data_IF_641151358189
#
_entry.id   IF_641151358189
#
_cell.length_a   1.000
_cell.length_b   1.000
_cell.length_c   1.000
_cell.angle_alpha   90.00
_cell.angle_beta   90.00
_cell.angle_gamma   90.00
#
_symmetry.space_group_name_H-M   'P 1'
#
loop_
_entity.id
_entity.type
_entity.pdbx_description
1 polymer ?
#
# COMPACT_ATOMS: atom_id res chain seq x y z
N UNK A 1 41.86 -23.35 -12.60
CA UNK A 1 42.18 -22.00 -12.21
C UNK A 1 41.99 -20.56 -13.58
N UNK A 2 42.21 -21.33 -14.87
CA UNK A 2 41.53 -20.22 -16.22
C UNK A 2 40.57 -20.28 -16.16
N UNK A 3 40.03 -21.08 -16.03
CA UNK A 3 38.55 -21.65 -16.75
C UNK A 3 37.80 -21.01 -15.57
N UNK A 4 37.98 -21.14 -14.53
CA UNK A 4 37.60 -20.59 -13.33
C UNK A 4 37.33 -18.89 -12.95
N UNK A 5 38.70 -18.27 -13.65
CA UNK A 5 38.69 -17.25 -13.67
C UNK A 5 37.55 -16.03 -14.64
N UNK A 6 38.02 -16.93 -16.11
CA UNK A 6 37.16 -16.76 -16.99
C UNK A 6 34.86 -16.96 -16.52
N UNK A 7 34.78 -18.10 -15.80
CA UNK A 7 33.22 -18.32 -15.13
C UNK A 7 32.98 -17.09 -14.44
N UNK A 8 34.19 -17.09 -13.23
CA UNK A 8 33.60 -15.62 -12.14
C UNK A 8 33.88 -14.55 -12.82
N UNK A 9 34.39 -14.08 -14.74
CA UNK A 9 34.26 -12.70 -15.02
C UNK A 9 33.42 -12.84 -15.82
N UNK A 10 32.67 -13.69 -16.13
CA UNK A 10 31.27 -13.58 -16.92
C UNK A 10 29.98 -13.14 -15.63
N UNK A 11 30.48 -13.94 -14.47
CA UNK A 11 29.44 -14.05 -13.70
C UNK A 11 29.54 -12.61 -13.14
N UNK A 12 30.24 -11.84 -13.09
CA UNK A 12 30.72 -9.97 -12.75
C UNK A 12 30.06 -9.50 -14.03
N UNK A 13 30.54 -9.71 -15.00
CA UNK A 13 29.75 -9.02 -16.07
C UNK A 13 28.23 -8.91 -16.10
N UNK A 14 27.90 -10.34 -16.03
CA UNK A 14 26.32 -10.62 -16.11
C UNK A 14 25.62 -9.88 -15.23
N UNK A 15 26.37 -9.86 -13.79
CA UNK A 15 25.65 -8.88 -12.44
C UNK A 15 25.74 -7.62 -12.93
N UNK A 16 26.65 -7.05 -13.42
CA UNK A 16 26.97 -5.66 -13.43
C UNK A 16 25.79 -5.10 -14.49
N UNK A 17 25.96 -5.84 -15.89
CA UNK A 17 24.91 -5.80 -16.46
C UNK A 17 23.29 -5.84 -16.10
N UNK A 18 23.00 -6.80 -15.47
CA UNK A 18 21.83 -6.78 -14.85
C UNK A 18 21.33 -5.61 -13.83
N UNK A 19 22.29 -5.57 -12.97
CA UNK A 19 22.37 -4.38 -12.44
C UNK A 19 22.40 -3.06 -12.80
N UNK A 20 22.88 -2.44 -13.58
CA UNK A 20 22.40 -1.29 -14.72
C UNK A 20 21.36 -1.49 -15.17
N UNK A 21 20.76 -2.45 -15.87
CA UNK A 21 19.44 -2.78 -17.04
C UNK A 21 18.46 -2.42 -15.69
N UNK A 22 18.32 -2.90 -14.48
CA UNK A 22 17.58 -2.28 -13.41
C UNK A 22 17.09 -1.12 -12.73
N UNK A 23 18.41 -0.65 -12.55
CA UNK A 23 18.79 0.72 -12.20
C UNK A 23 17.75 1.84 -13.26
N UNK A 24 18.39 1.66 -14.35
CA UNK A 24 17.22 2.25 -15.84
C UNK A 24 16.46 2.39 -15.77
N UNK A 25 15.67 0.89 -15.71
CA UNK A 25 14.04 0.34 -15.65
C UNK A 25 13.84 1.35 -14.36
N UNK A 26 13.93 1.26 -13.45
CA UNK A 26 13.53 1.94 -11.70
C UNK A 26 13.63 3.74 -12.39
N UNK A 27 14.39 4.48 -12.95
CA UNK A 27 15.06 5.55 -13.38
C UNK A 27 13.64 5.92 -14.20
N UNK A 28 13.25 5.11 -15.11
CA UNK A 28 11.94 5.61 -15.91
C UNK A 28 10.45 5.50 -15.13
N UNK A 29 10.94 4.82 -14.14
CA UNK A 29 9.35 4.90 -13.70
C UNK A 29 9.13 5.94 -12.91
N UNK A 30 10.29 6.66 -12.17
CA UNK A 30 10.10 7.39 -10.74
C UNK A 30 9.61 8.75 -11.45
N UNK A 31 9.19 9.09 -13.00
CA UNK A 31 8.29 10.16 -13.60
C UNK A 31 7.00 9.78 -13.08
N UNK A 32 6.45 8.56 -13.01
CA UNK A 32 4.82 8.34 -13.61
C UNK A 32 4.38 8.62 -11.93
N UNK A 33 5.35 9.07 -10.63
CA UNK A 33 4.79 9.72 -9.30
C UNK A 33 4.89 10.88 -9.66
N UNK A 34 5.00 11.73 -10.68
CA UNK A 34 5.23 13.24 -11.18
C UNK A 34 3.40 13.96 -10.88
N UNK A 35 2.80 13.44 -11.13
CA UNK A 35 1.35 13.17 -11.22
C UNK A 35 1.08 13.60 -9.33
N UNK A 36 1.97 12.83 -8.52
CA UNK A 36 1.63 13.57 -7.00
C UNK A 36 1.60 14.93 -6.65
N UNK A 37 3.02 15.24 -7.26
CA UNK A 37 3.15 17.26 -7.31
C UNK A 37 2.24 17.92 -7.08
N UNK A 38 1.31 17.53 -7.88
CA UNK A 38 0.25 18.37 -7.59
C UNK A 38 -0.41 18.90 -6.34
N UNK A 39 -0.54 17.23 -5.95
CA UNK A 39 -1.38 17.53 -4.14
C UNK A 39 -0.53 17.28 -2.94
N UNK A 40 0.60 17.05 -2.96
CA UNK A 40 1.66 17.45 -1.98
C UNK A 40 2.47 18.83 -2.15
N UNK A 41 2.98 19.61 -1.10
CA UNK A 41 3.58 20.86 -1.17
C UNK A 41 5.34 20.67 -0.77
N UNK A 42 5.41 19.26 -0.81
CA UNK A 42 7.06 18.94 -0.65
C UNK A 42 7.10 17.92 -0.97
N UNK A 43 8.34 17.34 -1.61
CA UNK A 43 8.51 15.94 -1.89
C UNK A 43 10.64 15.78 -1.68
N UNK A 44 10.56 14.08 -1.46
CA UNK A 44 12.12 13.84 -1.15
C UNK A 44 11.84 12.93 -1.64
N UNK A 45 13.35 12.84 -2.72
CA UNK A 45 13.67 11.80 -3.78
C UNK A 45 14.51 10.94 -2.73
N UNK A 46 14.60 9.71 -1.85
CA UNK A 46 16.03 8.98 -1.49
C UNK A 46 15.77 7.61 -2.07
N UNK A 47 17.10 7.86 -2.92
CA UNK A 47 17.33 6.09 -3.35
C UNK A 47 18.01 5.17 -2.29
N UNK A 48 17.06 4.41 -1.83
CA UNK A 48 17.74 3.43 -0.86
C UNK A 48 18.31 2.84 -1.15
N UNK A 49 18.09 1.66 -2.45
CA UNK A 49 18.87 0.79 -3.24
C UNK A 49 18.66 0.49 -4.31
N UNK A 50 18.93 -0.26 -5.34
CA UNK A 50 19.16 -0.75 -6.62
C UNK A 50 17.49 -1.82 -6.63
N UNK A 51 17.09 -1.70 -5.62
CA UNK A 51 15.92 -2.85 -5.54
C UNK A 51 14.73 -1.98 -4.79
N UNK A 52 15.08 -0.61 -4.38
CA UNK A 52 13.74 0.14 -3.76
C UNK A 52 14.07 1.49 -3.65
N UNK A 53 13.30 2.32 -4.50
CA UNK A 53 13.48 3.93 -4.30
C UNK A 53 11.78 4.00 -3.80
N UNK A 54 12.44 5.65 -3.36
CA UNK A 54 11.47 6.42 -2.06
C UNK A 54 11.18 7.15 -2.21
N UNK A 55 9.68 8.11 -2.68
CA UNK A 55 10.02 9.46 -2.37
C UNK A 55 8.47 9.82 -1.60
N UNK A 56 8.68 10.50 -0.87
CA UNK A 56 8.32 10.85 0.40
C UNK A 56 7.71 12.20 -0.02
N UNK A 57 6.20 12.40 0.33
CA UNK A 57 5.34 13.21 0.16
C UNK A 57 4.63 14.14 1.40
N UNK A 58 4.63 15.60 1.34
CA UNK A 58 3.99 15.85 2.59
C UNK A 58 3.32 17.89 2.24
N UNK A 59 2.62 17.47 3.13
CA UNK A 59 1.69 19.14 3.36
C UNK A 59 0.58 19.33 2.30
N UNK A 60 -0.33 17.91 1.86
CA UNK A 60 -1.90 17.66 1.73
C UNK A 60 -2.77 17.97 3.60
N UNK A 61 -3.89 18.12 2.98
CA UNK A 61 -4.56 19.01 3.98
C UNK A 61 -5.04 17.79 4.52
N UNK A 62 -5.58 16.82 4.11
CA UNK A 62 -5.75 15.08 4.46
C UNK A 62 -5.13 13.92 4.47
N UNK A 63 -4.11 13.97 3.97
CA UNK A 63 -3.02 13.04 3.71
C UNK A 63 -1.67 13.86 4.62
N UNK A 64 -1.07 13.20 5.85
CA UNK A 64 0.00 14.89 6.24
C UNK A 64 0.83 13.72 6.15
N UNK A 65 1.23 12.77 5.66
CA UNK A 65 2.22 12.12 4.79
C UNK A 65 2.43 11.24 4.42
N UNK A 66 2.97 11.18 3.00
CA UNK A 66 2.56 9.54 2.21
C UNK A 66 4.32 9.46 1.44
N UNK A 67 4.75 7.79 1.42
CA UNK A 67 5.47 7.27 0.91
C UNK A 67 5.18 6.55 -0.29
N UNK A 68 5.71 7.08 -1.57
CA UNK A 68 5.52 5.41 -2.60
C UNK A 68 7.08 5.04 -2.51
N UNK A 69 6.47 3.92 -2.68
CA UNK A 69 7.95 3.03 -2.97
C UNK A 69 7.98 1.86 -3.80
N UNK A 70 8.49 2.57 -4.76
CA UNK A 70 8.67 1.73 -6.17
C UNK A 70 9.62 0.33 -5.45
N UNK A 71 9.52 -0.74 -5.90
CA UNK A 71 10.56 -1.49 -5.53
C UNK A 71 10.47 -3.49 -6.61
N UNK A 72 11.61 -3.93 -6.98
CA UNK A 72 11.40 -5.01 -7.64
C UNK A 72 11.48 -5.86 -6.39
N UNK A 73 10.02 -6.69 -7.09
CA UNK A 73 9.92 -7.72 -6.74
C UNK A 73 11.17 -8.96 -6.94
N UNK A 74 11.74 -9.41 -6.12
CA UNK A 74 12.98 -10.22 -5.74
C UNK A 74 12.99 -11.63 -4.86
N UNK A 75 13.15 -12.64 -5.48
CA UNK A 75 14.47 -13.64 -5.00
C UNK A 75 15.50 -13.49 -5.62
N UNK A 76 16.75 -13.51 -4.53
CA UNK A 76 17.99 -13.45 -5.15
C UNK A 76 18.15 -14.57 -6.02
N UNK A 77 18.00 -14.58 -7.54
CA UNK A 77 18.22 -15.74 -7.93
C UNK A 77 19.19 -15.00 -9.77
N UNK A 78 20.29 -15.57 -9.85
CA UNK A 78 20.88 -14.88 -10.98
C UNK A 78 19.44 -15.37 -12.06
N UNK A 79 19.56 -16.34 -11.96
CA UNK A 79 18.75 -17.16 -12.93
C UNK A 79 17.46 -16.54 -13.23
N UNK A 80 16.92 -16.13 -12.26
CA UNK A 80 15.64 -14.90 -12.24
C UNK A 80 16.04 -14.06 -12.68
N UNK A 81 16.76 -13.31 -13.08
CA UNK A 81 17.13 -12.15 -13.67
C UNK A 81 17.13 -12.30 -15.04
N UNK A 82 17.50 -13.22 -15.73
CA UNK A 82 17.53 -14.49 -17.30
C UNK A 82 16.15 -14.62 -17.88
N UNK A 83 15.59 -15.13 -16.88
CA UNK A 83 14.27 -16.22 -16.99
C UNK A 83 13.11 -15.44 -16.78
N UNK A 84 13.09 -14.31 -16.17
CA UNK A 84 11.84 -13.75 -15.48
C UNK A 84 11.67 -12.49 -15.88
N UNK A 85 10.48 -11.86 -16.67
CA UNK A 85 10.23 -10.01 -16.18
C UNK A 85 10.19 -10.33 -14.69
N UNK A 86 11.35 -9.24 -14.32
CA UNK A 86 11.05 -8.49 -13.08
C UNK A 86 9.51 -7.71 -12.76
N UNK A 87 8.66 -8.18 -12.46
CA UNK A 87 7.49 -7.47 -11.77
C UNK A 87 7.42 -6.55 -10.73
N UNK A 88 7.75 -5.43 -11.43
CA UNK A 88 7.82 -4.43 -10.49
C UNK A 88 6.41 -4.20 -9.36
N UNK A 89 6.23 -3.67 -8.56
CA UNK A 89 5.27 -2.96 -7.65
C UNK A 89 5.44 -2.25 -7.12
N UNK A 90 4.50 -1.41 -7.08
CA UNK A 90 4.60 -0.12 -6.06
C UNK A 90 3.72 -0.29 -4.93
N UNK A 91 4.14 0.53 -3.65
CA UNK A 91 3.72 0.31 -2.49
C UNK A 91 3.08 2.32 -2.59
N UNK A 92 1.99 2.60 -1.98
CA UNK A 92 1.97 3.81 -1.54
C UNK A 92 1.69 3.06 0.23
N UNK A 93 2.00 4.42 1.01
CA UNK A 93 1.67 4.08 2.14
C UNK A 93 2.14 5.77 3.43
N UNK A 94 1.10 6.10 4.25
CA UNK A 94 1.41 7.06 5.05
C UNK A 94 0.07 7.57 6.20
N UNK A 95 0.03 8.31 6.65
CA UNK A 95 -1.08 8.84 7.80
C UNK A 95 -1.96 9.78 7.47
N UNK A 96 -3.13 9.29 7.39
CA UNK A 96 -4.44 10.15 7.25
C UNK A 96 -5.44 10.71 8.76
N UNK A 97 -6.06 11.55 8.44
CA UNK A 97 -6.64 12.05 10.01
C UNK A 97 -7.74 10.98 10.19
N UNK A 98 -8.52 10.23 8.72
CA UNK A 98 -9.50 9.50 9.39
C UNK A 98 -8.93 8.39 10.59
N UNK A 99 -10.16 7.92 11.69
CA UNK A 99 -10.29 6.84 12.57
C UNK A 99 -11.24 5.43 12.07
N UNK A 100 -10.72 4.56 11.12
CA UNK A 100 -11.01 3.97 10.71
C UNK A 100 -10.18 2.70 10.78
N UNK A 101 -11.01 1.65 10.25
CA UNK A 101 -10.55 -0.36 9.97
C UNK A 101 -10.94 -0.48 9.09
N UNK A 102 -10.36 -0.29 7.84
CA UNK A 102 -10.72 -1.32 6.70
C UNK A 102 -9.53 -2.29 6.23
N UNK A 103 -9.98 -3.21 5.52
CA UNK A 103 -9.18 -4.13 4.87
C UNK A 103 -9.74 -4.57 3.52
N UNK A 104 -9.20 -4.22 2.03
CA UNK A 104 -9.44 -5.31 0.85
C UNK A 104 -8.17 -5.88 0.73
N UNK A 105 -8.08 -6.95 0.17
CA UNK A 105 -7.41 -8.16 0.36
C UNK A 105 -7.64 -9.14 -1.11
N UNK A 106 -6.64 -9.10 -1.78
CA UNK A 106 -6.78 -10.36 -3.17
C UNK A 106 -6.64 -11.45 -2.07
N UNK A 107 -7.62 -12.52 -2.79
CA UNK A 107 -8.13 -14.16 -1.70
C UNK A 107 -6.63 -14.89 -1.96
N UNK A 108 -6.12 -14.42 -2.65
CA UNK A 108 -4.65 -15.35 -3.16
C UNK A 108 -3.45 -14.83 -2.16
N UNK A 109 -3.58 -13.38 -1.35
CA UNK A 109 -2.82 -13.45 -0.06
C UNK A 109 -3.19 -13.86 0.84
N UNK A 110 -2.18 -14.57 1.80
CA UNK A 110 -2.33 -14.74 3.02
C UNK A 110 -2.00 -13.68 3.71
N UNK A 111 -2.98 -12.46 4.17
CA UNK A 111 -2.29 -11.43 4.58
C UNK A 111 -2.79 -11.20 6.54
N UNK A 112 -2.29 -10.67 7.42
CA UNK A 112 -2.11 -10.73 9.20
C UNK A 112 -1.60 -9.53 9.22
N UNK A 113 -2.99 -8.66 10.07
CA UNK A 113 -2.42 -7.28 10.45
C UNK A 113 -3.25 -7.43 12.22
N UNK A 114 -2.72 -6.89 12.71
CA UNK A 114 -3.06 -6.51 14.26
C UNK A 114 -4.56 -5.70 14.31
N UNK A 115 -4.93 -4.98 13.10
CA UNK A 115 -5.52 -4.13 13.22
C UNK A 115 -7.18 -5.11 13.24
N UNK A 116 -7.03 -6.24 12.17
CA UNK A 116 -8.30 -6.62 11.75
C UNK A 116 -8.59 -7.25 12.62
N UNK A 117 -8.36 -7.27 14.11
CA UNK A 117 -8.86 -8.30 14.92
C UNK A 117 -9.77 -7.28 15.34
N UNK A 118 -9.95 -5.48 14.95
CA UNK A 118 -10.87 -4.93 15.66
C UNK A 118 -11.74 -4.37 14.13
N UNK A 119 -11.96 -5.35 13.06
CA UNK A 119 -12.99 -5.75 11.89
C UNK A 119 -13.54 -6.90 11.52
N UNK A 120 -14.66 -6.23 11.04
CA UNK A 120 -15.68 -7.62 10.71
C UNK A 120 -15.39 -7.93 9.54
N UNK A 121 -15.41 -8.95 8.82
CA UNK A 121 -15.49 -9.44 7.41
C UNK A 121 -16.73 -9.30 6.90
N UNK A 122 -16.48 -8.84 6.32
CA UNK A 122 -17.79 -8.26 5.14
C UNK A 122 -18.58 -9.41 4.34
N UNK A 123 -20.04 -9.35 4.18
CA UNK A 123 -20.49 -10.23 3.10
C UNK A 123 -20.10 -9.83 1.91
N UNK A 124 -20.17 -7.89 1.65
CA UNK A 124 -20.10 -7.98 0.08
C UNK A 124 -18.56 -8.12 -0.47
N UNK A 125 -18.50 -8.70 -1.80
CA UNK A 125 -17.54 -9.36 -2.08
C UNK A 125 -17.35 -8.49 -3.21
N UNK A 126 -16.22 -7.74 -3.52
CA UNK A 126 -15.36 -8.29 -5.11
C UNK A 126 -14.72 -9.46 -5.20
N UNK A 127 -15.26 -9.19 -6.82
CA UNK A 127 -14.67 -10.96 -6.66
C UNK A 127 -12.88 -10.58 -6.90
N UNK A 128 -12.56 -11.66 -6.58
CA UNK A 128 -11.13 -12.13 -6.18
C UNK A 128 -10.59 -11.53 -4.78
N UNK A 129 -11.41 -10.63 -3.97
CA UNK A 129 -10.98 -10.10 -2.69
C UNK A 129 -11.57 -10.56 -1.68
N UNK A 130 -10.53 -10.44 -0.49
CA UNK A 130 -11.28 -10.67 0.89
C UNK A 130 -11.46 -9.16 1.96
N UNK A 131 -12.45 -8.43 2.18
CA UNK A 131 -13.09 -7.42 2.76
C UNK A 131 -13.42 -7.53 4.29
N UNK A 132 -12.97 -6.42 4.76
CA UNK A 132 -12.55 -6.44 6.68
C UNK A 132 -12.91 -5.08 6.63
N UNK A 133 -14.39 -4.96 7.41
CA UNK A 133 -14.55 -3.34 8.27
C UNK A 133 -14.72 -3.34 9.58
N UNK A 134 -14.72 -2.22 10.77
CA UNK A 134 -14.88 -2.07 11.38
C UNK A 134 -16.34 -1.24 11.51
N UNK A 135 -16.99 -1.92 11.89
CA UNK A 135 -18.82 -0.93 12.08
C UNK A 135 -19.49 -1.80 11.27
N UNK A 136 -21.40 -1.55 11.49
CA UNK A 136 -22.14 -2.64 10.92
C UNK A 136 -22.65 -1.30 9.85
N UNK A 137 -22.33 -0.32 9.87
CA UNK A 137 -23.13 0.93 9.70
C UNK A 137 -22.59 1.91 8.74
N UNK A 138 -21.15 1.71 8.46
CA UNK A 138 -20.49 2.63 7.40
C UNK A 138 -19.76 2.55 5.77
N UNK A 139 -20.07 0.91 5.15
CA UNK A 139 -19.53 0.50 4.05
C UNK A 139 -21.05 0.78 3.46
N UNK A 140 -21.87 0.20 4.14
CA UNK A 140 -23.52 -0.44 3.56
C UNK A 140 -23.95 1.62 2.93
N UNK A 141 -23.97 2.93 3.96
CA UNK A 141 -24.47 3.58 3.57
C UNK A 141 -23.79 4.47 2.59
N UNK A 142 -22.41 4.57 2.16
CA UNK A 142 -21.86 5.15 1.00
C UNK A 142 -22.40 4.60 -0.16
N UNK A 143 -23.38 5.09 -0.97
CA UNK A 143 -24.13 4.87 -1.93
C UNK A 143 -23.40 4.89 -3.21
N UNK A 144 -22.38 5.27 -3.05
CA UNK A 144 -20.92 5.27 -4.16
C UNK A 144 -19.72 4.02 -4.11
N UNK A 145 -19.70 3.08 -2.93
CA UNK A 145 -19.02 2.35 -2.58
C UNK A 145 -17.63 2.49 -3.49
N UNK A 146 -17.14 3.80 -2.89
CA UNK A 146 -15.54 4.38 -4.34
C UNK A 146 -14.08 3.35 -3.48
N UNK A 147 -14.10 3.08 -2.71
CA UNK A 147 -13.16 1.88 -2.42
C UNK A 147 -13.47 0.69 -3.16
N UNK A 148 -14.46 0.06 -3.20
CA UNK A 148 -14.83 -1.29 -4.31
C UNK A 148 -14.37 -0.44 -5.67
N UNK A 149 -15.47 0.56 -5.74
CA UNK A 149 -15.46 0.54 -7.34
C UNK A 149 -13.76 1.00 -7.57
N UNK A 150 -12.72 1.75 -6.97
CA UNK A 150 -11.28 1.68 -6.91
C UNK A 150 -11.06 0.25 -6.99
N UNK A 151 -10.52 -0.75 -6.29
CA UNK A 151 -9.91 -1.81 -6.54
C UNK A 151 -11.29 -2.91 -7.63
N UNK A 152 -12.13 -2.23 -7.95
CA UNK A 152 -12.53 -3.34 -9.10
C UNK A 152 -11.99 -2.49 -10.62
N UNK A 153 -11.43 -1.61 -10.38
CA UNK A 153 -11.19 -0.68 -12.10
C UNK A 153 -9.51 -0.63 -11.87
N UNK A 154 -9.04 -1.19 -10.33
CA UNK A 154 -7.39 -1.39 -10.74
C UNK A 154 -7.40 -2.54 -9.71
N UNK A 155 -6.30 -3.61 -10.37
CA UNK A 155 -6.27 -4.45 -9.63
C UNK A 155 -4.99 -3.90 -8.56
N UNK A 156 -5.51 -4.32 -7.34
CA UNK A 156 -4.76 -4.17 -6.29
C UNK A 156 -4.60 -5.69 -5.47
N UNK A 157 -3.00 -5.43 -4.76
CA UNK A 157 -2.78 -6.40 -3.91
C UNK A 157 -3.28 -6.27 -2.41
N UNK A 158 -3.74 -5.66 -2.15
CA UNK A 158 -3.75 -4.87 -0.53
C UNK A 158 -3.99 -3.44 -0.74
N UNK A 159 -5.11 -3.26 -0.21
CA UNK A 159 -5.27 -1.60 0.62
C UNK A 159 -5.99 -1.73 2.05
N UNK A 160 -5.42 -1.41 2.92
CA UNK A 160 -5.98 -1.08 3.99
C UNK A 160 -5.48 0.08 5.03
N UNK A 161 -7.01 0.48 5.58
CA UNK A 161 -6.57 1.69 6.66
C UNK A 161 -6.42 0.95 7.74
N UNK A 162 -5.37 1.09 9.17
CA UNK A 162 -5.10 0.69 9.73
C UNK A 162 -5.27 1.73 11.38
N UNK A 163 -6.19 1.89 12.02
CA UNK A 163 -6.53 2.78 13.07
C UNK A 163 -5.88 2.14 14.35
N UNK A 164 -5.26 2.55 15.34
CA UNK A 164 -4.71 1.61 16.71
C UNK A 164 -5.24 2.81 17.70
N UNK A 165 -6.38 2.11 18.72
CA UNK A 165 -7.33 3.40 19.35
C UNK A 165 -6.23 3.77 20.22
N UNK A 166 -6.30 4.72 21.02
CA UNK A 166 -5.76 5.72 21.73
C UNK A 166 -5.04 4.78 23.01
N UNK A 167 -6.46 4.48 23.55
CA UNK A 167 -5.82 3.42 24.71
C UNK A 167 -5.38 2.43 24.69
N UNK A 168 -4.03 1.81 23.78
CA UNK A 168 -3.52 0.42 23.60
C UNK A 168 -2.01 1.33 22.52
N UNK A 169 -2.68 2.82 22.43
CA UNK A 169 -1.17 3.69 22.15
C UNK A 169 -0.41 4.48 23.42
N UNK A 170 0.88 4.65 23.19
CA UNK A 170 1.68 5.36 23.74
C UNK A 170 1.65 6.33 23.36
N UNK A 171 1.39 7.06 22.43
CA UNK A 171 1.16 8.12 21.69
C UNK A 171 0.15 8.63 21.28
N UNK A 172 -0.03 10.20 22.22
CA UNK A 172 -1.13 11.21 22.10
C UNK A 172 -1.52 11.53 20.30
N UNK A 173 -2.69 11.03 20.20
CA UNK A 173 -3.15 11.44 18.80
C UNK A 173 -2.88 10.36 17.61
N UNK A 174 -2.80 9.21 18.16
CA UNK A 174 -2.84 8.41 17.10
C UNK A 174 -3.52 8.55 15.23
N UNK A 175 -2.84 8.95 14.48
CA UNK A 175 -3.25 9.21 12.93
C UNK A 175 -3.81 7.29 12.43
N UNK A 176 -4.51 7.25 11.39
CA UNK A 176 -4.71 5.88 10.93
C UNK A 176 -3.86 5.95 9.61
N UNK A 177 -3.11 4.65 9.68
CA UNK A 177 -2.43 4.14 8.59
C UNK A 177 -3.03 3.52 7.43
N UNK A 178 -2.68 4.29 6.27
CA UNK A 178 -3.00 3.79 5.00
C UNK A 178 -1.90 3.08 4.39
N UNK A 179 -2.02 1.86 3.75
CA UNK A 179 -0.85 1.04 2.58
C UNK A 179 -1.81 0.52 1.53
N UNK A 180 -1.53 1.10 0.39
CA UNK A 180 -1.65 0.22 -1.11
C UNK A 180 -0.64 -0.43 -1.38
N UNK A 181 -0.70 -1.86 -2.36
CA UNK A 181 0.31 -2.45 -3.07
C UNK A 181 -0.61 -2.84 -4.08
N UNK A 182 0.73 -2.45 -5.50
CA UNK A 182 -0.13 -3.28 -6.79
C UNK A 182 0.48 -3.14 -7.57
N UNK A 183 0.83 -3.96 -8.48
CA UNK A 183 1.56 -4.11 -9.98
C UNK A 183 1.49 -2.97 -10.49
N UNK A 184 2.84 -2.48 -11.04
CA UNK A 184 3.53 -1.18 -11.61
C UNK A 184 2.54 -0.73 -12.68
N UNK A 185 1.66 -2.04 -13.56
CA UNK A 185 1.02 -1.52 -14.69
C UNK A 185 -0.48 0.09 -14.09
N UNK A 186 -0.52 -0.18 -13.19
CA UNK A 186 -1.65 0.52 -12.72
C UNK A 186 -1.31 1.90 -12.43
N UNK A 187 0.46 2.55 -12.07
CA UNK A 187 0.93 3.93 -12.61
C UNK A 187 0.83 4.17 -13.48
N UNK A 188 0.60 3.71 -14.49
CA UNK A 188 0.62 4.21 -16.17
C UNK A 188 -0.60 4.59 -15.96
N UNK A 189 -1.66 4.05 -15.76
CA UNK A 189 -3.54 4.81 -15.70
C UNK A 189 -3.59 5.95 -15.41
N UNK A 190 -3.60 6.95 -15.97
CA UNK A 190 -3.69 8.64 -16.38
C UNK A 190 -4.43 9.10 -14.99
N UNK A 191 -5.77 8.30 -14.44
CA UNK A 191 -6.16 8.58 -13.59
C UNK A 191 -6.11 7.79 -12.26
N UNK A 192 -5.26 6.78 -12.08
CA UNK A 192 -4.86 5.80 -10.91
C UNK A 192 -4.76 6.76 -9.78
N UNK A 193 -3.93 7.95 -9.52
CA UNK A 193 -3.31 8.75 -8.66
C UNK A 193 -4.39 9.59 -8.44
N UNK A 194 -5.56 10.41 -8.74
CA UNK A 194 -6.41 11.25 -8.57
C UNK A 194 -7.94 10.16 -7.86
N UNK A 195 -8.19 9.40 -8.76
CA UNK A 195 -9.38 8.24 -8.07
C UNK A 195 -8.20 7.99 -6.51
N UNK A 196 -7.12 7.42 -6.01
CA UNK A 196 -6.17 6.89 -5.41
C UNK A 196 -7.01 8.05 -3.64
N UNK A 197 -6.18 9.39 -4.41
CA UNK A 197 -6.59 10.43 -3.39
C UNK A 197 -7.72 10.51 -3.22
N UNK A 198 -9.03 10.83 -4.07
CA UNK A 198 -10.06 11.01 -4.16
C UNK A 198 -10.51 9.96 -2.96
N UNK A 199 -10.25 8.87 -3.62
CA UNK A 199 -10.68 7.60 -1.84
C UNK A 199 -10.39 7.84 -0.91
N UNK A 200 -8.98 8.14 -0.67
CA UNK A 200 -8.75 8.63 0.50
C UNK A 200 -9.37 9.85 1.16
N UNK A 201 -9.52 11.55 0.17
CA UNK A 201 -10.41 12.79 0.57
C UNK A 201 -12.00 12.06 1.76
N UNK A 202 -12.36 11.38 0.62
CA UNK A 202 -14.19 11.29 1.00
C UNK A 202 -13.85 10.19 2.05
N UNK A 203 -12.69 9.43 2.43
CA UNK A 203 -12.80 8.60 3.71
C UNK A 203 -12.54 9.98 4.95
N UNK A 204 -11.71 10.81 4.86
CA UNK A 204 -11.44 11.63 5.54
C UNK A 204 -12.85 12.43 5.95
N UNK A 205 -13.25 12.81 4.72
CA UNK A 205 -14.70 13.96 5.02
C UNK A 205 -15.42 13.12 5.39
N UNK A 206 -16.05 11.75 5.46
CA UNK A 206 -17.02 11.08 6.28
C UNK A 206 -16.55 11.24 7.93
N UNK A 207 -18.02 11.65 8.52
CA UNK A 207 -17.94 11.71 9.77
C UNK A 207 -18.06 9.87 10.46
N UNK A 208 -17.02 9.38 10.73
CA UNK A 208 -16.68 8.50 11.33
C UNK A 208 -17.79 8.13 13.39
N UNK A 209 -18.63 7.64 13.16
CA UNK A 209 -19.57 7.12 14.78
C UNK A 209 -17.85 6.51 14.92
N UNK A 210 -17.25 7.61 15.83
CA UNK A 210 -16.07 6.81 16.71
C UNK A 210 -16.94 6.18 18.40
N UNK A 211 -17.86 6.55 18.22
CA UNK A 211 -19.22 5.52 19.77
C UNK A 211 -18.86 4.18 19.10
N UNK A 212 -19.40 3.90 17.68
CA UNK A 212 -19.88 2.56 17.27
C UNK A 212 -18.13 1.46 17.69
N UNK A 213 -17.17 2.44 17.08
CA UNK A 213 -15.73 1.73 17.10
C UNK A 213 -15.68 1.49 18.55
N UNK A 214 -15.43 2.51 19.55
CA UNK A 214 -15.41 1.69 20.86
C UNK A 214 -16.10 1.09 21.31
N UNK A 215 -17.39 1.27 21.05
CA UNK A 215 -18.45 -0.23 21.81
C UNK A 215 -17.80 -1.40 21.28
N UNK A 216 -17.50 -1.75 19.76
CA UNK A 216 -17.29 -3.03 19.40
C UNK A 216 -15.78 -3.34 19.88
N UNK A 217 -14.36 -2.55 20.28
CA UNK A 217 -13.20 -2.66 21.03
C UNK A 217 -13.88 -2.88 22.56
N UNK A 218 -14.75 -2.44 23.02
CA UNK A 218 -15.09 -3.27 24.29
C UNK A 218 -15.99 -4.31 24.48
N UNK A 219 -16.77 -4.59 23.29
CA UNK A 219 -17.50 -6.11 23.27
C UNK A 219 -16.68 -6.99 22.57
N UNK A 220 -15.00 -6.81 22.11
CA UNK A 220 -13.80 -8.03 22.13
C UNK A 220 -13.24 -7.91 23.74
N UNK A 221 -12.95 -7.14 24.08
CA UNK A 221 -11.87 -6.88 25.23
C UNK A 221 -12.87 -7.98 26.34
N UNK A 222 -14.45 -8.06 25.74
CA UNK A 222 -14.79 -8.75 27.30
C UNK A 222 -15.14 -10.24 26.65
N UNK A 223 -14.94 -10.43 25.40
CA UNK A 223 -14.86 -12.27 25.05
C UNK A 223 -13.29 -12.62 25.28
N UNK A 224 -12.23 -11.66 25.09
CA UNK A 224 -10.98 -12.35 25.69
C UNK A 224 -10.95 -12.70 26.98
N UNK A 225 -11.72 -12.55 27.73
CA UNK A 225 -11.61 -12.85 29.20
C UNK A 225 -12.51 -13.90 29.60
N UNK A 226 -12.97 -14.82 28.66
CA UNK A 226 -13.31 -16.36 29.02
C UNK A 226 -12.86 -17.49 27.93
#
# INVERSE_FOLDING_TARGET
MIFDIILVSIIIGVTIYLTRKSKEKMASLLPKFDSLDKYFKKKIDQPVSIYQHLLFYSGNNSIYNMAAILTLKKDFCPFYYILSNSDFNFILTGTISAKTNIFIVSKKINFKHLGMKYAKKSKTCIDGYKMYYSGFTSVLQIKDNYMINFCSKYPIDIFYLSYLPEKYSKVNNYESKFYLKSNIENIFKKTFFDDFLNVLSQICDTKWNLKTYEENIKAFDKKSIK
#
